data_IF_999242766724
#
_entry.id   IF_999242766724
#
_cell.length_a   1.000
_cell.length_b   1.000
_cell.length_c   1.000
_cell.angle_alpha   90.00
_cell.angle_beta   90.00
_cell.angle_gamma   90.00
#
_symmetry.space_group_name_H-M   'P 1'
#
loop_
_entity.id
_entity.type
_entity.pdbx_description
1 polymer ?
#
# COMPACT_ATOMS: atom_id res chain seq x y z
N UNK A 1 13.19 -10.75 20.19
CA UNK A 1 11.83 -10.96 20.16
C UNK A 1 11.43 -11.79 19.19
N UNK A 2 10.32 -11.92 18.64
CA UNK A 2 9.16 -13.02 17.77
C UNK A 2 9.38 -11.76 16.80
N UNK A 3 9.30 -12.40 15.19
CA UNK A 3 9.09 -12.18 14.20
C UNK A 3 7.86 -11.98 13.76
N UNK A 4 7.51 -11.04 13.45
CA UNK A 4 5.77 -11.23 12.68
C UNK A 4 5.96 -12.19 12.01
N UNK A 5 4.26 -12.85 12.05
CA UNK A 5 4.32 -13.74 10.48
C UNK A 5 3.72 -13.55 9.60
N UNK A 6 3.45 -13.74 8.44
CA UNK A 6 2.90 -13.33 6.91
C UNK A 6 2.19 -14.67 6.52
N UNK A 7 0.94 -14.19 5.90
CA UNK A 7 0.36 -15.34 4.89
C UNK A 7 0.23 -14.11 3.77
N UNK A 8 -0.08 -14.50 2.57
CA UNK A 8 0.00 -14.57 1.38
C UNK A 8 -0.49 -15.13 0.88
N UNK A 9 -2.28 -14.61 0.34
CA UNK A 9 -2.75 -15.35 -0.50
C UNK A 9 -2.91 -14.74 -2.37
N UNK A 10 -2.78 -16.04 -3.28
CA UNK A 10 -3.05 -14.97 -4.73
C UNK A 10 -4.73 -15.28 -5.22
N UNK A 11 -5.01 -14.32 -5.49
CA UNK A 11 -6.17 -13.89 -5.90
C UNK A 11 -6.93 -12.87 -5.72
N UNK A 12 -8.28 -12.82 -6.11
CA UNK A 12 -9.47 -11.72 -5.85
C UNK A 12 -9.53 -11.87 -3.92
N UNK A 13 -9.19 -10.55 -3.38
CA UNK A 13 -9.50 -10.46 -2.37
C UNK A 13 -11.11 -10.54 -1.82
N UNK A 14 -12.15 -10.36 -3.06
CA UNK A 14 -13.25 -10.47 -2.61
C UNK A 14 -13.94 -11.61 -2.30
N UNK A 15 -13.09 -12.58 -2.86
CA UNK A 15 -13.51 -13.96 -3.40
C UNK A 15 -12.88 -14.75 -1.77
N UNK A 16 -11.29 -13.72 -1.38
CA UNK A 16 -11.12 -14.69 -0.45
C UNK A 16 -10.90 -14.22 1.15
N UNK A 17 -11.26 -12.94 0.80
CA UNK A 17 -11.36 -12.37 2.51
C UNK A 17 -12.52 -13.36 3.29
N UNK A 18 -13.86 -14.21 2.81
CA UNK A 18 -14.69 -15.22 3.69
C UNK A 18 -13.99 -16.28 3.95
N UNK A 19 -12.25 -16.47 3.02
CA UNK A 19 -11.77 -17.81 3.92
C UNK A 19 -10.73 -17.82 4.94
N UNK A 20 -10.01 -16.38 5.03
CA UNK A 20 -8.80 -15.98 5.86
C UNK A 20 -9.22 -15.55 6.79
N UNK A 21 -9.08 -15.86 8.10
CA UNK A 21 -9.04 -15.59 9.47
C UNK A 21 -8.20 -13.98 9.65
N UNK A 22 -9.51 -12.93 9.68
CA UNK A 22 -9.08 -11.62 9.59
C UNK A 22 -9.79 -11.52 10.85
N UNK A 23 -10.22 -11.81 11.67
CA UNK A 23 -10.69 -11.44 12.94
C UNK A 23 -9.59 -10.58 13.90
N UNK A 24 -8.51 -10.68 13.66
CA UNK A 24 -7.12 -10.41 14.89
C UNK A 24 -6.73 -9.34 13.80
N UNK A 25 -7.00 -8.66 12.85
CA UNK A 25 -6.37 -7.79 12.31
C UNK A 25 -6.29 -6.35 12.79
N UNK A 26 -5.40 -5.26 12.83
CA UNK A 26 -5.76 -4.20 13.59
C UNK A 26 -5.79 -2.90 12.73
N UNK A 27 -5.04 -3.39 11.56
CA UNK A 27 -5.59 -2.24 10.33
C UNK A 27 -5.28 -2.88 9.24
N UNK A 28 -6.37 -2.57 8.38
CA UNK A 28 -6.54 -2.37 6.40
C UNK A 28 -5.74 -1.49 5.98
N UNK A 29 -4.30 -1.25 5.81
CA UNK A 29 -3.48 -0.46 4.96
C UNK A 29 -3.31 -0.88 3.48
N UNK A 30 -4.07 -0.45 2.94
CA UNK A 30 -4.09 -0.77 1.05
C UNK A 30 -4.45 0.32 0.35
N UNK A 31 -3.72 0.02 -1.10
CA UNK A 31 -3.66 0.75 -2.40
C UNK A 31 -4.32 0.44 -3.50
N UNK A 32 -5.63 0.67 -3.62
CA UNK A 32 -6.85 -0.01 -4.47
C UNK A 32 -6.46 0.31 -6.07
N UNK A 33 -6.89 -0.44 -6.91
CA UNK A 33 -6.79 0.37 -8.28
C UNK A 33 -8.21 1.67 -8.10
N UNK A 34 -7.44 2.81 -9.25
CA UNK A 34 -7.99 3.97 -8.57
C UNK A 34 -9.24 4.05 -10.04
N UNK A 35 -9.65 2.94 -10.65
CA UNK A 35 -10.12 3.56 -11.46
C UNK A 35 -10.71 4.47 -12.63
N UNK A 36 -9.16 4.55 -12.68
CA UNK A 36 -8.64 5.79 -13.76
C UNK A 36 -7.82 5.54 -15.50
N UNK A 37 -7.97 4.39 -15.43
CA UNK A 37 -7.55 3.54 -16.73
C UNK A 37 -5.77 3.72 -16.77
N UNK A 38 -5.36 3.54 -15.54
CA UNK A 38 -3.95 3.68 -15.63
C UNK A 38 -3.46 2.99 -16.75
N UNK A 39 -2.23 3.76 -18.02
CA UNK A 39 -1.58 2.88 -18.44
C UNK A 39 -0.44 3.72 -19.06
N UNK A 40 0.40 2.77 -18.28
CA UNK A 40 1.92 3.51 -18.31
C UNK A 40 2.50 3.14 -19.83
N UNK A 41 1.81 2.73 -20.49
CA UNK A 41 2.44 2.72 -22.06
C UNK A 41 1.78 3.95 -22.96
N UNK A 42 0.76 4.32 -22.55
CA UNK A 42 0.31 5.22 -23.63
C UNK A 42 0.29 6.72 -22.69
N UNK A 43 1.16 6.72 -21.68
CA UNK A 43 1.53 8.25 -21.42
C UNK A 43 3.17 8.32 -21.25
N UNK A 44 4.02 7.40 -22.35
CA UNK A 44 5.42 7.49 -22.94
C UNK A 44 6.46 8.18 -22.25
N UNK A 45 5.95 7.61 -20.50
CA UNK A 45 7.52 7.33 -19.66
C UNK A 45 8.28 6.14 -20.13
N UNK A 46 9.26 6.66 -20.43
CA UNK A 46 10.51 5.56 -21.05
C UNK A 46 11.03 4.72 -20.06
N UNK A 47 10.64 4.83 -18.76
CA UNK A 47 11.06 3.89 -17.63
C UNK A 47 10.21 2.93 -17.43
N UNK A 48 8.88 2.81 -18.23
CA UNK A 48 7.86 1.98 -17.62
C UNK A 48 7.16 1.31 -19.00
N UNK A 49 8.10 0.77 -19.85
CA UNK A 49 7.81 -0.46 -20.66
C UNK A 49 7.14 -1.60 -20.84
N UNK A 50 7.33 -2.38 -19.07
CA UNK A 50 7.68 -3.76 -18.69
C UNK A 50 6.70 -3.57 -17.76
N UNK A 51 5.55 -2.76 -17.19
CA UNK A 51 4.62 -2.78 -16.49
C UNK A 51 3.44 -3.10 -16.78
N UNK A 52 2.16 -4.09 -17.51
CA UNK A 52 1.16 -4.06 -17.94
C UNK A 52 0.45 -3.10 -17.31
N UNK A 53 -1.03 -3.39 -17.76
CA UNK A 53 -2.18 -2.66 -17.27
C UNK A 53 -2.43 -2.94 -16.03
N UNK A 54 -2.80 -2.49 -15.42
CA UNK A 54 -3.50 -2.64 -13.69
C UNK A 54 -4.62 -3.27 -14.15
N UNK A 55 -4.86 -4.33 -13.36
CA UNK A 55 -5.49 -5.17 -13.08
C UNK A 55 -6.64 -4.76 -12.66
N UNK A 56 -8.27 -4.37 -12.75
CA UNK A 56 -9.39 -3.90 -12.05
C UNK A 56 -9.22 -2.30 -12.29
N UNK A 57 -8.59 -2.21 -12.58
CA UNK A 57 -8.77 -0.20 -12.84
C UNK A 57 -9.81 0.17 -13.96
N UNK A 58 -10.34 -0.86 -14.39
CA UNK A 58 -11.84 -0.34 -14.93
C UNK A 58 -13.40 0.02 -14.08
N UNK A 59 -13.15 0.27 -13.27
CA UNK A 59 -14.12 0.28 -12.40
C UNK A 59 -14.28 -0.61 -11.61
N UNK A 60 -13.78 -0.61 -10.52
CA UNK A 60 -14.24 -1.94 -9.14
C UNK A 60 -14.96 -1.50 -8.28
N UNK A 61 -16.11 -2.48 -7.80
CA UNK A 61 -16.50 -1.79 -6.53
C UNK A 61 -16.23 -1.87 -5.52
N UNK A 62 -15.25 -0.60 -4.64
CA UNK A 62 -14.84 -0.70 -3.56
C UNK A 62 -15.08 -0.68 -2.33
N UNK A 63 -16.63 -0.76 -2.44
CA UNK A 63 -17.40 -0.33 -1.14
C UNK A 63 -17.15 -1.54 -0.22
N UNK A 64 -16.91 -2.87 -0.33
CA UNK A 64 -16.57 -4.19 0.77
C UNK A 64 -15.65 -3.63 1.45
N UNK A 65 -14.33 -3.16 0.67
CA UNK A 65 -13.42 -2.83 1.75
C UNK A 65 -13.94 -1.75 3.27
N UNK A 66 -14.76 -0.60 2.94
CA UNK A 66 -15.24 0.03 4.28
C UNK A 66 -16.67 -0.51 4.84
N UNK A 67 -16.39 -1.62 4.94
CA UNK A 67 -17.68 -2.36 5.48
C UNK A 67 -16.40 -3.48 6.81
N UNK A 68 -15.12 -3.66 6.32
CA UNK A 68 -14.49 -4.27 7.12
C UNK A 68 -13.99 -3.15 8.43
N UNK A 69 -14.20 -4.36 9.79
CA UNK A 69 -14.35 -3.76 11.01
C UNK A 69 -13.30 -3.65 12.23
N UNK A 70 -12.15 -3.01 10.86
CA UNK A 70 -11.08 -3.03 11.70
C UNK A 70 -10.61 -1.43 11.60
N UNK A 71 -9.13 -0.88 11.94
CA UNK A 71 -9.06 0.70 11.34
C UNK A 71 -8.60 0.56 10.29
N UNK A 72 -8.86 1.75 9.09
CA UNK A 72 -8.68 1.76 7.69
C UNK A 72 -7.78 2.88 7.52
N UNK A 73 -6.99 2.42 6.36
CA UNK A 73 -6.00 3.69 5.48
C UNK A 73 -6.15 3.08 4.50
N UNK A 74 -6.53 3.71 3.34
CA UNK A 74 -6.89 3.58 1.81
C UNK A 74 -6.67 4.65 1.23
N UNK A 75 -5.53 4.79 -0.07
CA UNK A 75 -4.59 5.38 -0.85
C UNK A 75 -5.93 5.37 -1.73
N UNK A 76 -5.74 6.78 -2.37
CA UNK A 76 -6.64 7.05 -3.63
C UNK A 76 -7.87 7.51 -3.32
N UNK A 77 -8.43 7.56 -1.80
CA UNK A 77 -9.90 7.25 -1.73
C UNK A 77 -10.76 8.70 -2.04
N UNK A 78 -9.85 9.75 -2.74
CA UNK A 78 -10.23 10.55 -3.28
C UNK A 78 -10.97 10.68 -4.92
N UNK A 79 -10.18 9.48 -4.82
CA UNK A 79 -10.59 8.71 -7.12
C UNK A 79 -12.11 7.95 -6.79
N UNK A 80 -12.64 7.63 -5.22
CA UNK A 80 -13.40 7.07 -5.45
C UNK A 80 -14.44 7.55 -4.03
N UNK A 81 -15.36 8.97 -4.22
CA UNK A 81 -15.35 9.70 -2.92
C UNK A 81 -17.12 8.68 -2.31
N UNK A 82 -17.98 8.30 -3.47
CA UNK A 82 -18.73 7.67 -3.44
C UNK A 82 -18.60 6.38 -2.20
N UNK A 83 -17.77 5.65 -2.12
CA UNK A 83 -17.65 4.45 -1.46
C UNK A 83 -17.56 4.82 0.18
N UNK A 84 -16.91 6.44 0.17
CA UNK A 84 -16.37 6.53 1.77
C UNK A 84 -17.35 7.04 2.57
N UNK A 85 -17.40 6.11 3.98
CA UNK A 85 -18.12 7.17 5.01
C UNK A 85 -17.74 8.65 5.30
N UNK A 86 -19.31 8.78 5.82
CA UNK A 86 -19.15 10.29 6.54
C UNK A 86 -18.34 10.91 7.29
N UNK A 87 -17.56 9.88 7.83
CA UNK A 87 -16.61 10.11 9.19
C UNK A 87 -15.18 9.46 9.07
N UNK A 88 -14.17 9.81 9.17
CA UNK A 88 -12.99 9.83 8.88
C UNK A 88 -12.11 11.10 8.71
N UNK A 89 -10.69 10.93 8.15
CA UNK A 89 -9.89 11.97 8.38
C UNK A 89 -8.69 11.51 6.91
N UNK A 90 -7.91 12.15 6.95
CA UNK A 90 -6.97 12.28 5.69
C UNK A 90 -5.83 12.07 5.97
N UNK A 91 -4.85 11.72 5.58
CA UNK A 91 -3.50 11.53 5.08
C UNK A 91 -3.14 11.78 3.96
N UNK A 92 -2.41 13.23 4.07
CA UNK A 92 -1.57 13.60 2.86
C UNK A 92 -0.13 13.04 3.01
N UNK A 93 0.22 12.15 2.13
CA UNK A 93 1.64 11.99 1.54
C UNK A 93 2.53 13.29 0.78
N UNK A 94 3.17 13.60 1.08
CA UNK A 94 3.40 14.99 0.38
C UNK A 94 5.06 14.68 -0.10
N UNK A 95 5.28 14.06 -1.54
CA UNK A 95 6.43 13.75 -1.92
C UNK A 95 7.52 14.93 -2.21
N UNK A 96 7.25 16.15 -1.93
CA UNK A 96 8.31 16.96 -1.65
C UNK A 96 9.22 17.31 -1.14
N UNK A 97 10.71 17.50 -1.36
CA UNK A 97 11.57 18.10 -1.08
C UNK A 97 11.76 19.23 -0.22
N UNK A 98 11.06 20.07 -1.24
CA UNK A 98 10.92 21.48 -1.43
C UNK A 98 9.77 22.29 -2.20
N UNK A 99 9.66 23.37 -1.94
CA UNK A 99 8.62 23.96 -2.95
C UNK A 99 9.08 23.98 -4.66
N UNK A 100 10.02 23.87 -4.81
CA UNK A 100 10.77 23.64 -6.11
C UNK A 100 10.23 22.90 -6.73
N UNK A 101 10.37 22.10 -6.22
CA UNK A 101 9.58 20.84 -6.57
C UNK A 101 8.69 20.45 -6.96
N UNK A 102 7.30 21.31 -6.93
CA UNK A 102 6.13 21.39 -7.33
C UNK A 102 5.79 21.25 -8.56
N UNK A 103 7.03 21.90 -9.23
CA UNK A 103 7.42 21.68 -10.74
C UNK A 103 7.75 20.95 -11.66
N UNK A 104 7.73 19.61 -10.28
CA UNK A 104 8.13 18.17 -11.04
C UNK A 104 7.20 17.86 -11.83
N UNK A 105 7.21 16.74 -12.78
CA UNK A 105 6.21 16.10 -13.69
C UNK A 105 5.59 15.08 -12.52
N UNK A 106 3.91 14.92 -12.31
CA UNK A 106 3.53 13.84 -11.82
C UNK A 106 2.92 14.66 -10.35
N UNK A 107 1.85 14.26 -9.35
CA UNK A 107 1.15 15.15 -8.18
C UNK A 107 2.26 15.00 -7.10
N UNK A 108 2.39 16.25 -6.56
CA UNK A 108 3.30 16.61 -5.58
C UNK A 108 2.69 15.64 -4.52
N UNK A 109 1.82 15.66 -4.56
CA UNK A 109 1.39 14.62 -3.47
C UNK A 109 0.10 13.21 -3.49
N UNK A 110 -0.31 12.48 -2.74
CA UNK A 110 -0.71 11.38 -2.52
C UNK A 110 -1.82 11.51 -1.80
N UNK A 111 -3.14 11.30 -1.04
CA UNK A 111 -4.04 11.56 0.06
C UNK A 111 -4.40 9.74 0.18
N UNK A 112 -4.71 9.93 1.14
CA UNK A 112 -5.29 8.45 1.91
C UNK A 112 -6.44 8.87 2.52
N UNK A 113 -7.34 8.39 3.07
CA UNK A 113 -8.38 8.04 3.50
C UNK A 113 -8.06 7.53 4.95
N UNK A 114 -8.64 7.70 6.39
CA UNK A 114 -8.77 7.02 7.03
C UNK A 114 -9.80 6.80 8.27
N UNK A 115 -9.83 5.70 8.76
CA UNK A 115 -11.35 5.03 9.57
C UNK A 115 -11.16 6.05 11.10
N UNK A 116 -10.02 6.50 11.53
CA UNK A 116 -9.65 6.97 12.58
C UNK A 116 -10.49 8.50 12.55
N UNK A 117 -11.12 8.15 13.74
CA UNK A 117 -12.15 9.61 14.14
C UNK A 117 -11.20 10.47 15.14
N UNK A 118 -10.33 10.12 15.74
CA UNK A 118 -9.94 11.11 16.81
C UNK A 118 -8.30 11.69 16.68
N UNK A 119 -7.94 12.73 16.54
CA UNK A 119 -6.68 13.23 16.68
C UNK A 119 -7.00 14.60 15.43
N UNK A 120 -6.00 14.86 14.31
CA UNK A 120 -5.62 15.66 13.22
C UNK A 120 -5.69 15.05 12.22
N UNK A 121 -5.85 15.76 10.94
CA UNK A 121 -5.18 14.84 9.87
C UNK A 121 -3.79 14.73 9.41
N UNK A 122 -2.99 13.97 9.19
CA UNK A 122 -1.82 13.93 8.76
C UNK A 122 -1.18 13.85 7.85
N UNK A 123 0.22 14.61 7.87
CA UNK A 123 1.19 14.25 6.46
C UNK A 123 2.19 14.05 6.72
N UNK A 124 2.65 13.11 5.83
CA UNK A 124 4.03 12.70 6.04
C UNK A 124 4.95 13.25 4.62
N UNK A 125 6.01 13.52 5.20
CA UNK A 125 6.89 13.77 4.05
C UNK A 125 8.10 12.85 3.71
N UNK A 126 7.89 12.23 2.93
CA UNK A 126 8.97 11.08 2.16
C UNK A 126 8.85 11.05 0.56
N UNK A 127 10.64 11.78 0.31
CA UNK A 127 10.44 12.17 -1.00
C UNK A 127 10.32 10.88 -1.86
N UNK A 128 9.86 10.83 -2.78
CA UNK A 128 9.66 10.01 -3.50
C UNK A 128 9.51 10.12 -5.34
N UNK A 129 10.34 10.02 -6.45
CA UNK A 129 10.55 10.47 -7.34
C UNK A 129 11.81 10.22 -8.41
N UNK A 130 11.50 9.74 -9.96
CA UNK A 130 13.09 9.67 -10.30
C UNK A 130 13.93 8.48 -9.88
N UNK A 131 15.63 9.00 -9.13
CA UNK A 131 16.13 7.83 -8.87
C UNK A 131 16.51 7.52 -7.28
N UNK A 132 15.38 8.66 -6.70
CA UNK A 132 15.06 8.07 -4.93
C UNK A 132 14.35 7.32 -5.23
N UNK A 133 14.16 5.83 -4.70
CA UNK A 133 13.50 5.15 -3.95
C UNK A 133 14.41 4.10 -3.16
N UNK A 134 13.93 3.47 -2.17
CA UNK A 134 13.74 2.76 -1.35
C UNK A 134 14.88 1.07 -1.76
N UNK A 135 14.67 1.06 -3.25
CA UNK A 135 15.32 0.12 -3.86
C UNK A 135 16.42 0.18 -4.42
N UNK A 136 17.34 1.14 -4.36
CA UNK A 136 18.23 1.97 -4.93
C UNK A 136 18.23 1.84 -6.92
N UNK A 137 17.16 2.60 -7.08
CA UNK A 137 16.60 3.00 -8.39
C UNK A 137 15.40 1.76 -8.95
N UNK A 138 15.32 0.86 -8.65
CA UNK A 138 14.72 -0.52 -8.96
C UNK A 138 13.29 -0.37 -8.44
N UNK A 139 12.61 -0.48 -9.37
CA UNK A 139 11.17 -0.35 -9.27
C UNK A 139 10.56 -2.08 -9.49
N UNK A 140 9.24 -2.49 -8.72
CA UNK A 140 9.08 -3.72 -8.39
C UNK A 140 7.23 -3.23 -9.19
N UNK A 141 6.64 -1.81 -8.56
CA UNK A 141 5.47 -2.17 -9.54
C UNK A 141 5.55 -0.39 -9.71
N UNK A 142 4.58 -0.01 -10.96
CA UNK A 142 4.44 0.81 -11.38
C UNK A 142 4.02 2.60 -10.10
N UNK A 143 2.76 1.93 -9.54
CA UNK A 143 2.58 2.63 -8.25
C UNK A 143 3.37 2.60 -6.77
N UNK A 144 4.01 1.69 -6.99
CA UNK A 144 4.75 1.08 -5.58
C UNK A 144 4.67 2.63 -4.50
N UNK A 145 4.66 1.91 -3.55
CA UNK A 145 4.89 2.97 -2.15
C UNK A 145 6.18 2.69 -1.80
N UNK A 146 6.74 4.05 -1.25
CA UNK A 146 8.21 3.69 -0.20
C UNK A 146 7.84 3.09 0.86
N UNK A 147 8.70 2.09 1.44
CA UNK A 147 8.66 1.24 2.60
C UNK A 147 8.74 2.45 3.64
N UNK A 148 9.86 2.87 3.47
CA UNK A 148 9.76 4.50 4.43
C UNK A 148 8.45 5.06 4.88
N UNK A 149 7.37 5.37 3.82
CA UNK A 149 6.00 6.02 4.35
C UNK A 149 5.84 4.96 4.58
N UNK A 150 5.45 3.65 4.52
CA UNK A 150 4.85 2.43 5.27
C UNK A 150 5.01 2.59 6.47
N UNK A 151 6.36 2.08 6.51
CA UNK A 151 6.91 2.23 7.98
C UNK A 151 6.46 3.08 9.14
N UNK A 152 6.60 4.23 8.73
CA UNK A 152 5.91 5.84 9.28
C UNK A 152 4.44 5.51 9.31
N UNK A 153 3.54 5.14 8.85
CA UNK A 153 2.24 5.14 9.22
C UNK A 153 1.95 4.01 9.72
N UNK A 154 2.76 2.53 9.35
CA UNK A 154 2.74 1.57 10.44
C UNK A 154 2.69 1.63 12.13
N UNK A 155 3.75 2.38 12.23
CA UNK A 155 4.51 2.80 13.69
C UNK A 155 3.59 3.81 14.17
N UNK A 156 2.64 4.66 13.85
CA UNK A 156 1.29 5.63 14.40
C UNK A 156 -0.14 5.21 14.15
N UNK A 157 0.24 3.96 13.90
CA UNK A 157 -1.38 3.09 13.98
C UNK A 157 -1.62 1.71 14.50
N UNK A 158 -0.12 1.43 14.70
CA UNK A 158 -0.23 -0.65 15.35
C UNK A 158 0.43 -0.50 16.32
N UNK A 159 1.48 -1.49 16.93
CA UNK A 159 2.19 -1.73 17.76
C UNK A 159 2.71 -3.21 17.35
N UNK A 160 3.87 -3.67 17.81
CA UNK A 160 4.45 -5.27 17.33
C UNK A 160 3.57 -6.01 17.60
N UNK A 161 3.36 -7.14 17.21
CA UNK A 161 2.47 -7.65 17.18
C UNK A 161 1.06 -8.09 16.14
N UNK A 162 0.88 -6.79 16.15
CA UNK A 162 -0.28 -6.28 15.57
C UNK A 162 -0.35 -6.75 14.15
N UNK A 163 -1.40 -7.27 13.64
CA UNK A 163 -1.51 -7.72 12.75
C UNK A 163 -2.39 -6.51 10.85
N UNK A 164 -1.25 -6.48 10.01
CA UNK A 164 -1.41 -5.31 9.05
C UNK A 164 -2.50 -6.74 8.03
N UNK A 165 -3.57 -6.28 7.25
CA UNK A 165 -4.24 -6.41 6.22
C UNK A 165 -4.26 -5.05 5.19
N UNK A 166 -3.76 -6.47 3.50
CA UNK A 166 -3.72 -5.66 2.53
C UNK A 166 -4.45 -6.14 1.61
N UNK A 167 -5.53 -5.79 1.03
CA UNK A 167 -6.02 -6.13 -0.17
C UNK A 167 -5.73 -6.35 -1.75
N UNK A 168 -4.42 -5.28 -1.23
CA UNK A 168 -3.99 -5.13 -3.10
C UNK A 168 -2.71 -5.01 -2.90
N UNK A 169 -1.64 -6.10 -2.47
CA UNK A 169 -0.02 -5.77 -2.11
C UNK A 169 0.46 -5.63 -3.02
N UNK A 170 0.13 -5.67 -4.35
CA UNK A 170 0.98 -5.25 -5.40
C UNK A 170 2.53 -5.89 -5.27
N UNK A 171 3.20 -5.35 -5.63
CA UNK A 171 4.96 -5.93 -5.60
C UNK A 171 5.53 -5.91 -3.78
N UNK A 172 4.24 -6.05 -3.03
CA UNK A 172 4.77 -5.98 -1.26
C UNK A 172 5.05 -5.34 -0.83
N UNK A 173 4.57 -3.81 -0.68
CA UNK A 173 5.39 -3.25 0.30
C UNK A 173 5.29 -2.92 1.48
N UNK A 174 3.70 -3.00 1.73
CA UNK A 174 3.46 -2.96 3.00
C UNK A 174 3.68 -4.42 3.78
N UNK A 175 3.84 -5.38 3.19
CA UNK A 175 4.30 -6.50 3.96
C UNK A 175 5.75 -6.33 4.11
N UNK A 176 6.24 -6.03 3.35
CA UNK A 176 7.99 -5.33 3.47
C UNK A 176 8.11 -4.71 5.06
N UNK A 177 7.32 -3.67 4.80
CA UNK A 177 7.50 -2.37 6.04
C UNK A 177 6.47 -3.01 7.10
N UNK A 178 5.82 -4.23 7.18
CA UNK A 178 5.02 -4.61 8.17
C UNK A 178 6.31 -5.58 9.32
N UNK A 179 6.84 -6.88 8.14
CA UNK A 179 8.05 -7.52 8.88
C UNK A 179 8.80 -7.04 8.99
N UNK A 180 9.48 -5.86 8.81
CA UNK A 180 10.56 -5.11 9.08
C UNK A 180 10.00 -4.12 10.75
N UNK A 181 8.91 -4.08 11.02
CA UNK A 181 8.61 -3.69 12.39
C UNK A 181 7.88 -4.83 13.58
N UNK A 182 8.39 -6.14 12.91
CA UNK A 182 7.72 -6.63 13.90
C UNK A 182 5.92 -7.12 14.04
N UNK A 183 5.36 -6.69 12.57
CA UNK A 183 4.22 -6.84 12.84
C UNK A 183 3.92 -7.77 12.06
N UNK A 184 2.72 -8.68 12.14
CA UNK A 184 2.10 -9.93 11.17
C UNK A 184 1.80 -8.68 9.89
N UNK A 185 1.60 -9.90 8.93
CA UNK A 185 0.83 -9.28 7.34
C UNK A 185 0.19 -10.31 6.90
N UNK A 186 -1.39 -10.31 6.40
CA UNK A 186 -2.11 -10.60 5.70
C UNK A 186 -2.12 -10.12 4.14
N UNK A 187 -1.78 -10.49 3.19
CA UNK A 187 -1.49 -10.27 1.89
C UNK A 187 -2.97 -10.42 0.48
N UNK A 188 -3.32 -9.96 -0.30
CA UNK A 188 -3.68 -10.53 -1.72
C UNK A 188 -3.42 -9.78 -2.38
N UNK A 189 -3.13 -10.83 -3.81
CA UNK A 189 -2.62 -10.13 -4.87
C UNK A 189 -3.75 -11.11 -5.76
N UNK A 190 -4.32 -10.51 -6.83
CA UNK A 190 -4.84 -10.85 -8.23
C UNK A 190 -3.29 -11.55 -9.36
N UNK A 191 -2.69 -10.75 -9.61
CA UNK A 191 -1.49 -11.01 -10.42
C UNK A 191 -0.86 -12.03 -10.08
N UNK A 192 0.21 -13.16 -10.83
CA UNK A 192 0.83 -13.80 -10.61
C UNK A 192 2.12 -13.32 -10.65
N UNK A 193 2.47 -12.23 -11.75
CA UNK A 193 3.66 -12.15 -11.33
C UNK A 193 3.74 -10.86 -10.05
N UNK A 194 3.24 -10.64 -9.73
CA UNK A 194 3.04 -9.34 -8.74
C UNK A 194 3.87 -9.92 -7.73
N UNK A 195 2.16 -11.06 -7.28
CA UNK A 195 2.59 -12.58 -6.02
C UNK A 195 3.67 -12.63 -5.67
N UNK A 196 4.06 -13.25 -7.32
CA UNK A 196 5.53 -13.93 -6.80
C UNK A 196 6.85 -12.93 -6.45
N UNK A 197 6.88 -11.90 -7.15
CA UNK A 197 7.77 -10.71 -6.35
C UNK A 197 7.78 -10.15 -5.01
N UNK A 198 6.01 -9.85 -4.42
CA UNK A 198 6.18 -9.86 -3.49
C UNK A 198 6.22 -10.73 -2.29
N UNK A 199 5.78 -12.21 -2.79
CA UNK A 199 6.15 -13.30 -1.92
C UNK A 199 7.68 -13.34 -1.68
N UNK A 200 8.46 -13.16 -2.68
CA UNK A 200 10.15 -13.58 -2.79
C UNK A 200 10.95 -12.23 -1.92
N UNK A 201 10.34 -10.83 -1.59
CA UNK A 201 11.00 -10.15 -1.07
C UNK A 201 10.30 -9.90 -0.05
N UNK A 202 9.00 -10.02 0.55
CA UNK A 202 8.72 -10.24 1.57
C UNK A 202 9.69 -11.38 2.64
N UNK A 203 9.92 -12.76 1.99
CA UNK A 203 10.96 -13.80 2.39
C UNK A 203 12.13 -13.46 2.76
N UNK A 204 12.75 -12.31 1.71
CA UNK A 204 13.95 -11.91 1.93
C UNK A 204 14.35 -10.99 3.00
N UNK A 205 13.74 -10.21 3.28
CA UNK A 205 13.31 -9.32 4.20
C UNK A 205 13.65 -10.03 5.89
N UNK A 206 12.22 -10.87 5.60
CA UNK A 206 12.21 -11.86 6.70
C UNK A 206 13.30 -12.33 7.12
N UNK A 207 14.14 -13.37 6.07
CA UNK A 207 15.06 -13.51 6.66
C UNK A 207 16.81 -12.77 6.78
N UNK A 208 16.61 -11.50 6.13
CA UNK A 208 18.03 -10.75 6.49
C UNK A 208 17.63 -10.44 8.13
N UNK A 209 16.54 -10.00 8.64
CA UNK A 209 16.41 -10.04 10.08
C UNK A 209 16.88 -10.90 11.18
N UNK A 210 17.09 -11.90 10.72
CA UNK A 210 17.61 -12.93 11.34
C UNK A 210 19.04 -12.85 11.76
N UNK A 211 19.93 -11.81 11.27
CA UNK A 211 21.79 -11.87 10.94
C UNK A 211 21.51 -10.70 11.93
N UNK A 212 20.95 -10.06 12.89
CA UNK A 212 21.68 -9.21 13.75
C UNK A 212 21.17 -9.71 15.36
#
# INVERSE_FOLDING_TARGET
MAKGIFELYKGDCRELLSKVDISNVKLLLTDPPYGIGYNAVKNNLPTFNDYGDIQGDEGMDLSFLFELKMEQIVFGANCFPQYLPHRGRWICWDKRTNESADKALGSPFELAWTSRKSGYDKMYRVMHGGFVNDNGGKRYHPTEKPIRLMKKIIEDYTKEGDTILDCFMGSGTTGIAAVNMNRNFIGFEIDDKYFNIAKKRIENEQAQTVLF
#
